data_IF_872806617853
#
_entry.id   IF_872806617853
#
_cell.length_a   1.000
_cell.length_b   1.000
_cell.length_c   1.000
_cell.angle_alpha   90.00
_cell.angle_beta   90.00
_cell.angle_gamma   90.00
#
_symmetry.space_group_name_H-M   'P 1'
#
loop_
_entity.id
_entity.type
_entity.pdbx_description
1 polymer ?
#
# COMPACT_ATOMS: atom_id res chain seq x y z
N UNK A 1 15.97 6.85 -4.43
CA UNK A 1 14.70 6.28 -3.52
C UNK A 1 13.75 5.66 -4.88
N UNK A 2 14.19 6.69 -5.99
CA UNK A 2 13.43 6.13 -7.48
C UNK A 2 13.96 4.35 -7.73
N UNK A 3 15.42 4.17 -7.64
CA UNK A 3 16.05 2.99 -7.77
C UNK A 3 15.77 1.38 -6.62
N UNK A 4 15.36 1.84 -5.95
CA UNK A 4 14.87 0.66 -4.09
C UNK A 4 13.54 0.06 -4.63
N UNK A 5 12.67 0.73 -5.78
CA UNK A 5 11.45 0.52 -6.09
C UNK A 5 10.92 -0.15 -7.50
N UNK A 6 12.01 0.24 -8.37
CA UNK A 6 11.58 -0.67 -9.13
C UNK A 6 11.26 -2.37 -9.26
N UNK A 7 10.70 -2.70 -9.77
CA UNK A 7 10.16 -4.03 -9.73
C UNK A 7 9.73 -4.74 -8.60
N UNK A 8 9.60 -4.30 -7.55
CA UNK A 8 9.38 -4.21 -6.03
C UNK A 8 8.02 -4.76 -5.65
N UNK A 9 7.85 -5.72 -4.82
CA UNK A 9 6.59 -6.43 -4.14
C UNK A 9 6.56 -5.55 -2.98
N UNK A 10 5.35 -4.89 -2.35
CA UNK A 10 5.71 -4.00 -1.62
C UNK A 10 4.18 -4.21 -0.51
N UNK A 11 4.36 -4.91 0.43
CA UNK A 11 3.23 -4.19 1.69
C UNK A 11 3.67 -3.48 2.44
N UNK A 12 2.43 -2.52 3.12
CA UNK A 12 2.60 -1.55 3.90
C UNK A 12 2.02 -1.98 5.72
N UNK A 13 2.62 -1.87 6.52
CA UNK A 13 2.48 -1.80 7.87
C UNK A 13 2.02 -0.23 8.61
N UNK A 14 1.11 -0.01 8.83
CA UNK A 14 0.64 1.29 9.21
C UNK A 14 -0.20 1.86 7.95
N UNK A 15 -1.76 1.87 8.23
CA UNK A 15 -2.98 2.34 7.33
C UNK A 15 -3.18 3.65 7.73
N UNK A 16 -2.36 4.65 8.47
CA UNK A 16 -2.84 5.98 8.93
C UNK A 16 -2.58 6.98 7.46
N UNK A 17 -2.81 8.40 7.74
CA UNK A 17 -2.30 9.51 6.60
C UNK A 17 -1.59 9.50 5.89
N UNK A 18 0.23 9.15 6.32
CA UNK A 18 1.46 8.66 5.93
C UNK A 18 0.92 7.92 4.70
N UNK A 19 0.46 6.40 5.30
CA UNK A 19 0.12 5.31 4.59
C UNK A 19 -0.55 5.73 2.80
N UNK A 20 -2.05 6.62 3.39
CA UNK A 20 -2.52 7.30 2.52
C UNK A 20 -1.87 8.48 1.05
N UNK A 21 -1.06 9.28 1.89
CA UNK A 21 0.11 9.97 0.96
C UNK A 21 1.13 9.38 0.15
N UNK A 22 1.64 8.41 0.89
CA UNK A 22 1.98 7.27 -0.10
C UNK A 22 1.60 6.43 -1.20
N UNK A 23 0.67 5.87 -1.14
CA UNK A 23 -0.48 5.43 -1.73
C UNK A 23 -0.71 6.41 -2.65
N UNK A 24 -1.27 7.38 -2.73
CA UNK A 24 -1.38 8.44 -3.73
C UNK A 24 -0.53 9.26 -4.78
N UNK A 25 0.82 8.98 -4.39
CA UNK A 25 1.93 9.23 -5.13
C UNK A 25 2.37 8.15 -6.16
N UNK A 26 2.23 6.45 -5.15
CA UNK A 26 2.63 5.52 -6.10
C UNK A 26 1.40 4.78 -7.01
N UNK A 27 0.80 5.38 -6.87
CA UNK A 27 -0.62 4.82 -7.81
C UNK A 27 -0.80 6.06 -8.81
N UNK A 28 -0.51 7.43 -8.30
CA UNK A 28 0.10 8.74 -9.34
C UNK A 28 0.28 8.13 -10.73
N UNK A 29 -0.54 9.24 -11.65
CA UNK A 29 0.71 8.90 -12.89
C UNK A 29 2.28 8.90 -13.13
N UNK A 30 2.76 9.56 -12.30
CA UNK A 30 4.44 9.56 -12.30
C UNK A 30 5.02 8.78 -11.76
N UNK A 31 4.37 6.95 -11.84
CA UNK A 31 4.63 5.96 -11.53
C UNK A 31 4.42 4.77 -12.94
N UNK A 32 3.55 5.58 -13.49
CA UNK A 32 3.08 4.35 -14.40
C UNK A 32 4.38 3.82 -15.40
N UNK A 33 5.33 3.87 -15.14
CA UNK A 33 6.25 3.29 -16.01
C UNK A 33 7.26 2.47 -15.02
N UNK A 34 7.00 2.20 -13.81
CA UNK A 34 7.42 1.28 -12.89
C UNK A 34 6.90 0.59 -12.21
N UNK A 35 7.55 -0.89 -12.74
CA UNK A 35 6.50 -2.14 -12.01
C UNK A 35 6.65 -2.37 -10.62
N UNK A 36 5.84 -1.42 -10.09
CA UNK A 36 5.54 -1.37 -8.56
C UNK A 36 3.96 -2.41 -8.07
N UNK A 37 4.32 -2.96 -7.15
CA UNK A 37 3.02 -3.94 -7.11
C UNK A 37 2.55 -3.84 -5.38
N UNK A 38 1.81 -3.07 -5.18
CA UNK A 38 1.14 -2.86 -4.05
C UNK A 38 0.74 -4.26 -3.51
N UNK A 39 1.12 -5.08 -2.65
CA UNK A 39 0.41 -6.29 -2.64
C UNK A 39 -0.34 -6.03 -1.43
N UNK A 40 -0.46 -5.21 -0.21
CA UNK A 40 -1.49 -4.81 0.97
C UNK A 40 -0.81 -4.24 2.00
N UNK A 41 -1.93 -3.75 2.52
CA UNK A 41 -2.15 -2.99 3.64
C UNK A 41 -2.35 -3.30 5.04
N UNK A 42 -1.85 -3.38 6.07
CA UNK A 42 -2.66 -3.59 6.96
C UNK A 42 -2.35 -2.62 8.25
N UNK A 43 -3.56 -2.15 9.07
CA UNK A 43 -3.72 -1.38 10.54
C UNK A 43 -4.28 -2.07 11.41
N UNK A 44 -4.36 -2.27 12.35
CA UNK A 44 -4.85 -2.02 13.52
C UNK A 44 -6.54 -1.75 13.71
N UNK A 45 -6.65 -0.47 12.84
CA UNK A 45 -7.72 0.74 12.76
C UNK A 45 -8.14 -0.17 11.44
N UNK A 46 -9.51 -0.86 11.49
CA UNK A 46 -10.14 -0.81 9.55
C UNK A 46 -10.81 0.51 9.31
N UNK A 47 -10.69 1.37 9.94
CA UNK A 47 -11.23 3.09 9.58
C UNK A 47 -9.66 3.90 9.20
N UNK A 48 -8.59 3.38 9.42
CA UNK A 48 -7.46 4.45 9.34
C UNK A 48 -7.32 5.00 7.47
N UNK A 49 -7.01 6.20 7.55
CA UNK A 49 -7.28 6.67 6.47
C UNK A 49 -6.46 5.92 5.07
N UNK A 50 -5.46 5.92 4.99
CA UNK A 50 -5.03 5.04 4.41
C UNK A 50 -5.07 3.37 3.97
N UNK A 51 -5.91 2.43 5.20
CA UNK A 51 -6.26 1.08 4.76
C UNK A 51 -7.64 1.55 3.98
N UNK A 52 -8.47 2.39 4.48
CA UNK A 52 -9.77 2.87 3.54
C UNK A 52 -9.01 2.84 2.10
N UNK A 53 -8.73 3.58 1.39
CA UNK A 53 -8.24 4.51 0.49
C UNK A 53 -7.72 3.14 -0.43
N UNK A 54 -6.71 2.63 0.14
CA UNK A 54 -6.22 1.19 -0.38
C UNK A 54 -7.42 -0.09 -1.52
N UNK A 55 -8.22 -0.26 0.01
CA UNK A 55 -9.16 -1.05 -0.31
C UNK A 55 -10.25 -0.80 -1.39
N UNK A 56 -10.76 0.35 -1.42
CA UNK A 56 -11.57 1.45 -2.51
C UNK A 56 -10.74 1.28 -3.95
N UNK A 57 -9.70 1.39 -3.99
CA UNK A 57 -8.70 0.57 -4.94
C UNK A 57 -8.19 -1.03 -5.59
N UNK A 58 -8.76 -1.78 -4.31
CA UNK A 58 -9.04 -3.02 -4.71
C UNK A 58 -7.25 -3.33 -4.21
N UNK A 59 -6.72 -2.68 -3.18
CA UNK A 59 -5.55 -3.54 -3.04
C UNK A 59 -5.72 -4.31 -1.57
N UNK A 60 -5.41 -5.48 -1.28
CA UNK A 60 -5.48 -6.33 -0.19
C UNK A 60 -5.36 -5.47 1.05
N UNK A 61 -6.70 -5.28 2.26
CA UNK A 61 -6.15 -4.89 3.57
C UNK A 61 -6.77 -6.12 4.45
N UNK A 62 -6.10 -5.66 5.43
CA UNK A 62 -6.27 -6.14 6.75
C UNK A 62 -6.21 -5.68 8.14
N UNK A 63 -6.64 -6.03 9.25
CA UNK A 63 -6.57 -5.84 10.60
C UNK A 63 -5.36 -6.36 10.60
N UNK A 64 -5.25 -7.83 10.69
CA UNK A 64 -3.78 -8.78 11.33
C UNK A 64 -2.68 -8.15 10.12
N UNK A 65 -1.31 -7.87 10.39
CA UNK A 65 -0.46 -8.11 9.61
C UNK A 65 -0.03 -9.12 9.11
N UNK A 66 -0.03 -10.17 9.97
CA UNK A 66 0.80 -11.41 9.70
C UNK A 66 0.03 -11.81 8.35
N UNK A 67 -1.25 -11.33 7.91
CA UNK A 67 -1.84 -12.02 6.89
C UNK A 67 -1.18 -11.36 5.18
N UNK A 68 -0.37 -10.95 5.59
CA UNK A 68 0.60 -9.53 4.08
C UNK A 68 1.91 -11.14 3.95
N UNK A 69 2.07 -11.96 4.82
CA UNK A 69 3.16 -12.76 4.86
C UNK A 69 2.86 -13.99 3.39
N UNK A 70 1.40 -14.07 3.21
CA UNK A 70 1.21 -14.74 2.25
C UNK A 70 0.65 -14.16 0.76
N UNK A 71 1.33 -12.75 0.83
CA UNK A 71 1.30 -11.36 -0.37
C UNK A 71 1.60 -11.53 -1.26
#
# INVERSE_FOLDING_TARGET
>A
MREILQNSNIVIVGGGKVCRAVLAIILGKNFINHKLSILGVADINDKAEGLVYAKERGIFTTTDYKDLFFR
#
